data_IF_674919973287
#
_entry.id   IF_674919973287
#
_cell.length_a   1.000
_cell.length_b   1.000
_cell.length_c   1.000
_cell.angle_alpha   90.00
_cell.angle_beta   90.00
_cell.angle_gamma   90.00
#
_symmetry.space_group_name_H-M   'P 1'
#
loop_
_entity.id
_entity.type
_entity.pdbx_description
1 polymer ?
#
# COMPACT_ATOMS: atom_id res chain seq x y z
N UNK A 1 12.35 32.66 14.56
CA UNK A 1 11.03 31.52 15.47
C UNK A 1 11.10 30.39 15.32
N UNK A 2 10.98 30.20 16.73
CA UNK A 2 11.53 28.82 17.29
C UNK A 2 10.99 27.81 16.29
N UNK A 3 11.43 26.80 16.16
CA UNK A 3 11.25 25.56 15.40
C UNK A 3 10.01 24.56 16.12
N UNK A 4 8.95 25.12 16.58
CA UNK A 4 8.21 23.90 17.29
C UNK A 4 8.50 22.36 16.31
N UNK A 5 8.72 21.55 16.99
CA UNK A 5 9.19 20.08 16.67
C UNK A 5 7.59 19.59 15.71
N UNK A 6 8.04 18.99 15.19
CA UNK A 6 6.53 18.35 14.02
C UNK A 6 5.64 17.73 14.68
N UNK A 7 5.44 17.62 15.87
CA UNK A 7 4.47 17.47 16.76
C UNK A 7 3.44 18.63 16.89
N UNK A 8 3.74 19.64 16.95
CA UNK A 8 3.11 20.92 16.79
C UNK A 8 2.42 21.52 15.54
N UNK A 9 3.12 21.06 14.51
CA UNK A 9 2.99 21.58 13.16
C UNK A 9 1.58 21.15 12.45
N UNK A 10 0.26 21.83 12.12
CA UNK A 10 -0.44 22.04 12.09
C UNK A 10 -0.93 22.65 10.57
N UNK A 11 -0.24 22.31 9.61
CA UNK A 11 0.10 23.43 8.08
C UNK A 11 -0.94 23.47 7.21
N UNK A 12 -1.79 24.80 6.95
CA UNK A 12 -2.55 25.26 6.00
C UNK A 12 -2.42 25.40 5.11
N UNK A 13 -3.27 25.63 3.77
CA UNK A 13 -3.06 26.27 2.30
C UNK A 13 -3.64 27.41 2.67
N UNK A 14 -2.43 28.17 1.66
CA UNK A 14 -2.68 29.66 2.17
C UNK A 14 -2.79 30.09 3.17
N UNK A 15 -2.86 32.05 3.17
CA UNK A 15 -2.10 32.90 4.48
C UNK A 15 -3.49 32.52 5.42
N UNK A 16 -4.15 31.64 5.30
CA UNK A 16 -5.85 32.14 6.05
C UNK A 16 -5.54 30.93 7.24
N UNK A 17 -5.68 31.94 8.23
CA UNK A 17 -5.60 30.88 9.56
C UNK A 17 -6.37 31.66 10.40
N UNK A 18 -7.43 30.97 10.96
CA UNK A 18 -8.45 30.92 12.05
C UNK A 18 -7.28 31.11 12.97
N UNK A 19 -7.35 32.58 14.45
CA UNK A 19 -7.23 33.02 15.83
C UNK A 19 -8.18 33.19 16.53
N UNK A 20 -9.34 33.25 15.80
CA UNK A 20 -10.72 34.19 17.31
C UNK A 20 -11.47 34.06 16.62
N UNK A 21 -12.49 34.03 17.87
CA UNK A 21 -14.18 33.64 17.34
C UNK A 21 -14.80 34.12 16.47
N UNK A 22 -14.47 35.28 15.87
CA UNK A 22 -14.87 35.57 14.37
C UNK A 22 -14.57 35.47 13.11
N UNK A 23 -13.11 34.91 13.13
CA UNK A 23 -12.63 34.65 12.19
C UNK A 23 -13.54 32.93 11.72
N UNK A 24 -13.16 33.37 10.07
CA UNK A 24 -14.17 32.23 9.40
C UNK A 24 -13.51 31.37 9.28
N UNK A 25 -13.84 29.79 10.09
CA UNK A 25 -12.86 29.06 10.14
C UNK A 25 -12.87 28.24 9.01
N UNK A 26 -14.41 28.06 8.15
CA UNK A 26 -14.24 27.70 6.94
C UNK A 26 -13.23 28.20 5.64
N UNK A 27 -12.40 29.25 5.96
CA UNK A 27 -11.55 29.28 4.87
C UNK A 27 -9.94 28.58 5.38
N UNK A 28 -10.31 28.15 6.54
CA UNK A 28 -8.92 27.96 6.66
C UNK A 28 -9.06 26.10 6.67
N UNK A 29 -8.12 25.85 5.64
CA UNK A 29 -7.86 24.71 4.95
C UNK A 29 -6.70 23.91 5.45
N UNK A 30 -6.81 23.18 6.14
CA UNK A 30 -5.92 21.83 6.73
C UNK A 30 -5.29 21.02 5.55
N UNK A 31 -3.88 21.24 5.86
CA UNK A 31 -3.45 19.92 4.66
C UNK A 31 -2.75 19.23 5.47
N UNK A 32 -3.15 18.30 6.71
CA UNK A 32 -2.72 17.28 6.93
C UNK A 32 -4.16 16.20 6.57
N UNK A 33 -4.18 15.08 6.22
CA UNK A 33 -5.14 14.13 5.79
C UNK A 33 -6.00 13.61 6.96
N UNK A 34 -7.23 14.35 7.04
CA UNK A 34 -7.99 13.40 8.00
C UNK A 34 -9.11 12.33 7.20
N UNK A 35 -8.57 11.09 7.57
CA UNK A 35 -9.28 9.75 7.71
C UNK A 35 -10.54 9.29 7.75
N UNK A 36 -10.84 10.28 8.53
CA UNK A 36 -12.79 10.72 9.16
C UNK A 36 -13.46 11.54 8.02
N UNK A 37 -12.22 11.85 7.41
CA UNK A 37 -13.45 13.03 5.96
C UNK A 37 -12.68 12.86 4.85
N UNK A 38 -11.18 12.26 4.48
CA UNK A 38 -10.95 12.12 3.48
C UNK A 38 -10.65 10.79 2.99
N UNK A 39 -10.56 9.97 1.90
CA UNK A 39 -9.74 9.09 1.89
C UNK A 39 -7.93 9.20 1.65
N UNK A 40 -7.81 8.04 2.42
CA UNK A 40 -5.85 8.51 2.37
C UNK A 40 -5.66 7.96 0.78
N UNK A 41 -6.52 7.19 0.12
CA UNK A 41 -5.99 6.56 -1.05
C UNK A 41 -5.92 7.50 -2.31
N UNK A 42 -7.05 8.47 -2.23
CA UNK A 42 -6.84 10.01 -3.17
C UNK A 42 -5.91 10.95 -2.75
N UNK A 43 -5.24 10.66 -1.82
CA UNK A 43 -3.84 11.69 -1.57
C UNK A 43 -2.55 10.34 -1.90
N UNK A 44 -2.44 9.57 -1.41
CA UNK A 44 -1.23 8.91 -0.91
C UNK A 44 -1.46 7.46 -2.00
N UNK A 45 0.09 7.08 -2.43
CA UNK A 45 0.60 6.16 -3.02
C UNK A 45 1.46 5.31 -2.59
N UNK A 46 1.46 3.20 -2.61
CA UNK A 46 2.33 3.52 -2.23
C UNK A 46 3.34 3.08 -3.42
N UNK A 47 5.04 3.07 -3.21
CA UNK A 47 5.74 3.02 -4.05
C UNK A 47 6.77 1.98 -3.37
N UNK A 48 7.03 0.67 -4.22
CA UNK A 48 7.75 -0.30 -3.80
C UNK A 48 8.36 -0.53 -4.89
N UNK A 49 9.56 -0.40 -4.97
CA UNK A 49 10.94 -1.12 -5.90
C UNK A 49 11.61 -2.05 -5.87
N UNK A 50 12.88 -2.34 -6.41
CA UNK A 50 13.23 -3.61 -6.42
C UNK A 50 14.18 -3.08 -4.73
N UNK A 51 14.50 -1.95 -4.58
CA UNK A 51 15.34 -1.90 -2.62
C UNK A 51 14.26 -2.61 -1.72
N UNK A 52 12.96 -3.00 -2.15
CA UNK A 52 12.16 -3.47 -1.18
C UNK A 52 11.74 -2.62 0.06
N UNK A 53 12.21 -1.15 0.64
CA UNK A 53 11.83 0.01 0.89
C UNK A 53 10.26 0.38 0.97
N UNK A 54 8.99 -0.10 1.37
CA UNK A 54 8.32 0.21 0.98
C UNK A 54 7.92 1.72 1.42
N UNK A 55 8.11 2.54 0.39
CA UNK A 55 7.42 4.12 1.23
C UNK A 55 6.39 4.55 0.37
N UNK A 56 5.69 5.84 1.11
CA UNK A 56 4.21 6.18 0.74
C UNK A 56 5.15 7.57 -0.29
N UNK A 57 4.14 7.66 -1.41
CA UNK A 57 4.84 9.04 -2.09
C UNK A 57 3.19 10.02 -2.01
N UNK A 58 3.03 11.15 -2.38
CA UNK A 58 1.87 11.76 -2.64
C UNK A 58 1.71 11.63 -3.97
N UNK A 59 -0.08 11.22 -4.48
CA UNK A 59 -0.46 11.21 -5.53
C UNK A 59 -0.09 12.93 -6.47
N UNK A 60 0.16 12.71 -7.30
CA UNK A 60 -0.09 13.64 -8.54
C UNK A 60 -1.13 14.44 -8.68
N UNK A 61 -1.92 15.39 -8.54
CA UNK A 61 -3.11 16.05 -9.16
C UNK A 61 -2.38 16.69 -10.67
N UNK A 62 -2.72 16.86 -11.92
CA UNK A 62 -1.98 17.30 -12.98
C UNK A 62 -0.33 17.14 -12.72
N UNK A 63 0.51 17.78 -12.96
CA UNK A 63 1.79 17.40 -12.83
C UNK A 63 2.28 17.92 -11.64
N UNK A 64 1.59 18.30 -10.43
CA UNK A 64 2.11 19.08 -9.20
C UNK A 64 2.02 17.19 -8.38
N UNK A 65 2.44 17.40 -7.54
CA UNK A 65 2.16 16.49 -5.86
C UNK A 65 0.63 17.18 -5.20
N UNK A 66 -0.23 16.28 -4.69
CA UNK A 66 -0.94 16.59 -3.84
C UNK A 66 -0.65 17.01 -2.47
N UNK A 67 -0.87 18.34 -2.06
CA UNK A 67 -0.11 18.91 -1.24
C UNK A 67 -0.72 18.37 0.08
N UNK A 68 -1.87 17.48 0.17
CA UNK A 68 -2.48 16.89 1.56
C UNK A 68 -1.57 15.76 2.03
N UNK A 69 -0.87 15.32 0.65
CA UNK A 69 -0.17 13.80 0.80
C UNK A 69 1.27 14.50 1.12
N UNK A 70 1.85 15.15 0.58
CA UNK A 70 3.33 15.92 0.83
C UNK A 70 3.27 16.09 2.35
N UNK A 71 2.26 17.10 2.66
CA UNK A 71 2.52 17.46 4.53
C UNK A 71 2.09 16.14 5.03
N UNK A 72 1.34 15.40 4.99
CA UNK A 72 0.66 14.21 5.98
C UNK A 72 2.26 13.43 5.92
N UNK A 73 3.01 12.80 4.72
CA UNK A 73 3.89 12.51 4.58
C UNK A 73 5.04 12.78 5.66
N UNK A 74 5.11 14.34 5.40
CA UNK A 74 6.67 14.70 6.32
C UNK A 74 5.96 15.41 7.86
N UNK A 75 4.84 15.50 8.14
CA UNK A 75 4.60 16.04 9.33
C UNK A 75 4.26 14.46 10.16
N UNK A 76 3.69 13.75 9.94
CA UNK A 76 3.60 12.30 10.79
C UNK A 76 4.18 11.52 10.46
N UNK A 77 5.50 11.76 9.63
CA UNK A 77 6.30 10.82 9.38
C UNK A 77 6.29 9.26 9.23
N UNK A 78 5.77 9.45 8.14
CA UNK A 78 5.18 8.18 7.14
C UNK A 78 6.31 7.45 6.84
N UNK A 79 6.76 7.95 6.43
CA UNK A 79 8.47 7.35 5.76
C UNK A 79 9.78 7.45 6.56
N UNK A 80 9.44 7.54 7.92
CA UNK A 80 10.40 7.18 8.75
C UNK A 80 11.31 5.92 9.01
N UNK A 81 12.12 5.78 9.22
CA UNK A 81 12.86 4.59 9.14
C UNK A 81 12.43 3.09 9.65
N UNK A 82 12.19 3.67 11.22
CA UNK A 82 11.47 2.23 11.67
C UNK A 82 10.22 1.91 11.28
N UNK A 83 9.14 2.72 10.59
CA UNK A 83 8.39 2.63 10.16
C UNK A 83 8.57 1.31 8.34
N UNK A 84 9.33 1.90 7.57
CA UNK A 84 10.10 2.01 6.72
C UNK A 84 10.49 0.09 6.19
N UNK A 85 10.93 -0.17 7.66
CA UNK A 85 11.63 -1.16 8.34
C UNK A 85 10.78 -2.00 8.51
N UNK A 86 9.43 -2.04 10.06
CA UNK A 86 8.79 -2.74 10.00
C UNK A 86 7.84 -3.18 8.84
N UNK A 87 7.49 -2.12 7.82
CA UNK A 87 6.33 -2.48 6.34
C UNK A 87 7.23 -3.68 5.46
N UNK A 88 8.92 -3.06 5.36
CA UNK A 88 9.60 -3.99 4.74
C UNK A 88 9.74 -5.50 5.29
N UNK A 89 9.61 -5.93 6.29
CA UNK A 89 9.69 -7.10 7.35
C UNK A 89 8.07 -8.10 6.94
N UNK A 90 7.37 -7.44 6.86
CA UNK A 90 5.93 -7.96 6.41
C UNK A 90 5.95 -7.98 5.00
N UNK A 91 6.31 -7.12 4.01
CA UNK A 91 6.37 -7.14 2.77
C UNK A 91 7.14 -8.69 2.25
N UNK A 92 8.51 -8.48 2.82
CA UNK A 92 9.51 -9.70 2.79
C UNK A 92 8.57 -11.20 2.64
N UNK A 93 7.57 -11.26 3.88
CA UNK A 93 7.05 -12.58 3.88
C UNK A 93 5.90 -13.01 3.14
N UNK A 94 5.73 -11.64 2.42
CA UNK A 94 4.34 -11.43 1.32
C UNK A 94 5.11 -12.19 -0.09
N UNK A 95 6.09 -11.60 -0.15
CA UNK A 95 7.43 -12.05 -1.30
C UNK A 95 7.54 -13.06 -1.77
N UNK A 96 7.72 -13.72 -0.61
CA UNK A 96 8.22 -15.56 -0.59
C UNK A 96 6.92 -16.30 -0.83
N UNK A 97 5.97 -15.65 -0.48
CA UNK A 97 4.73 -16.70 -0.74
C UNK A 97 4.26 -16.59 -2.08
N UNK A 98 4.37 -14.75 -2.38
CA UNK A 98 4.77 -15.15 -3.71
C UNK A 98 5.26 -16.00 -5.26
N UNK A 99 6.24 -15.85 -4.48
CA UNK A 99 7.78 -16.94 -5.10
C UNK A 99 7.44 -18.18 -5.69
N UNK A 100 6.44 -18.75 -3.99
CA UNK A 100 6.66 -20.09 -4.39
C UNK A 100 5.32 -20.99 -4.90
N UNK A 101 4.54 -19.70 -5.16
CA UNK A 101 3.30 -19.75 -5.57
C UNK A 101 4.07 -20.12 -7.52
N UNK A 102 4.53 -18.96 -7.96
CA UNK A 102 5.20 -18.92 -9.33
C UNK A 102 5.81 -20.37 -9.65
N UNK A 103 6.49 -20.74 -8.49
CA UNK A 103 7.66 -21.70 -8.69
C UNK A 103 6.72 -23.12 -8.84
N UNK A 104 5.62 -23.23 -8.38
CA UNK A 104 4.43 -23.95 -8.08
C UNK A 104 3.40 -24.55 -9.45
N UNK A 105 3.43 -22.85 -10.06
CA UNK A 105 2.95 -23.02 -11.31
C UNK A 105 3.56 -23.70 -11.99
N UNK A 106 4.73 -23.15 -12.34
CA UNK A 106 5.91 -23.57 -13.05
C UNK A 106 6.49 -24.98 -12.84
N UNK A 107 6.18 -25.79 -12.08
CA UNK A 107 6.86 -27.09 -11.80
C UNK A 107 5.23 -27.83 -12.42
N UNK A 108 4.38 -27.18 -11.96
CA UNK A 108 2.88 -28.21 -12.33
C UNK A 108 2.62 -27.34 -13.60
N UNK A 109 2.84 -26.89 -14.60
CA UNK A 109 2.55 -26.76 -16.01
C UNK A 109 3.55 -27.88 -17.46
N UNK A 110 4.84 -28.37 -16.65
CA UNK A 110 5.47 -29.18 -16.82
C UNK A 110 5.01 -30.19 -16.64
N UNK A 111 4.41 -30.61 -15.32
CA UNK A 111 4.20 -32.54 -15.11
C UNK A 111 2.85 -33.04 -16.17
N UNK A 112 3.02 -33.83 -16.58
CA UNK A 112 1.61 -34.89 -17.11
C UNK A 112 0.61 -34.52 -15.79
N UNK A 113 -0.73 -35.11 -16.99
CA UNK A 113 -2.19 -35.71 -16.35
C UNK A 113 -1.88 -36.20 -15.34
N UNK A 114 -1.77 -36.06 -14.22
CA UNK A 114 -1.76 -37.03 -12.96
C UNK A 114 -2.06 -36.46 -11.37
N UNK A 115 -1.92 -37.75 -10.78
CA UNK A 115 -2.86 -37.06 -9.20
C UNK A 115 -1.80 -36.48 -8.75
N UNK A 116 -0.74 -36.42 -9.13
CA UNK A 116 0.01 -35.24 -8.16
C UNK A 116 0.42 -33.82 -9.01
N UNK A 117 -0.03 -34.07 -10.53
CA UNK A 117 -0.20 -32.44 -10.94
C UNK A 117 -1.60 -31.59 -9.83
N UNK A 118 -2.80 -33.15 -9.72
CA UNK A 118 -4.17 -32.10 -9.72
C UNK A 118 -3.70 -31.42 -8.08
N UNK A 119 -3.35 -32.55 -7.76
CA UNK A 119 -2.82 -31.84 -5.97
C UNK A 119 -1.92 -30.54 -5.92
N UNK A 120 -0.83 -30.55 -7.10
CA UNK A 120 -0.48 -29.13 -6.64
C UNK A 120 -1.30 -28.15 -7.52
N UNK A 121 -2.74 -28.32 -8.20
CA UNK A 121 -3.27 -27.35 -8.32
C UNK A 121 -4.21 -26.79 -7.34
N UNK A 122 -4.63 -27.44 -6.71
CA UNK A 122 -5.64 -27.82 -5.45
C UNK A 122 -5.13 -26.72 -4.53
N UNK A 123 -3.11 -26.78 -4.13
CA UNK A 123 -2.65 -26.15 -3.59
C UNK A 123 -1.70 -24.79 -3.86
N UNK A 124 -1.99 -24.73 -4.87
CA UNK A 124 -1.67 -23.27 -5.71
C UNK A 124 -2.86 -22.28 -5.46
N UNK A 125 -4.15 -22.87 -5.98
CA UNK A 125 -5.59 -22.70 -5.25
C UNK A 125 -5.65 -21.92 -3.97
N UNK A 126 -5.30 -23.00 -3.10
CA UNK A 126 -5.21 -22.76 -0.86
C UNK A 126 -4.26 -21.50 -1.41
N UNK A 127 -3.24 -21.17 -1.67
CA UNK A 127 -2.52 -20.43 -1.76
C UNK A 127 -2.75 -19.06 -2.25
N UNK A 128 -3.49 -18.82 -3.38
CA UNK A 128 -4.02 -17.65 -3.92
C UNK A 128 -5.23 -17.21 -2.99
N UNK A 129 -6.22 -18.33 -2.15
CA UNK A 129 -6.44 -17.53 -1.39
C UNK A 129 -5.94 -17.33 0.17
N UNK A 130 -5.24 -17.74 0.65
CA UNK A 130 -4.04 -17.30 1.70
C UNK A 130 -3.53 -15.82 1.00
N UNK A 131 -3.12 -15.54 0.16
CA UNK A 131 -2.62 -14.58 -0.01
C UNK A 131 -3.98 -13.34 -0.39
N UNK A 132 -4.75 -13.66 -0.73
CA UNK A 132 -5.65 -13.05 -0.75
C UNK A 132 -6.22 -12.52 0.52
N UNK A 133 -6.12 -12.88 1.79
CA UNK A 133 -6.38 -12.90 3.24
C UNK A 133 -5.60 -11.95 3.97
N UNK A 134 -4.41 -12.00 2.87
CA UNK A 134 -3.34 -11.22 3.46
C UNK A 134 -3.50 -9.58 3.71
N UNK A 135 -4.11 -9.19 2.96
CA UNK A 135 -4.71 -7.20 2.82
C UNK A 135 -6.14 -6.77 3.18
N UNK A 136 -6.58 -8.24 4.19
CA UNK A 136 -8.32 -7.86 4.77
C UNK A 136 -7.92 -6.68 5.75
N UNK A 137 -9.08 -5.64 5.03
CA UNK A 137 -8.86 -3.94 6.08
C UNK A 137 -8.36 -3.83 7.20
N UNK A 138 -8.87 -4.68 8.50
CA UNK A 138 -8.16 -4.75 9.84
C UNK A 138 -6.56 -5.05 9.97
N UNK A 139 -5.84 -5.84 8.99
CA UNK A 139 -4.74 -5.91 9.09
C UNK A 139 -3.98 -4.51 9.01
N UNK A 140 -2.56 -4.46 9.82
CA UNK A 140 -1.64 -3.45 9.85
C UNK A 140 -0.88 -4.16 8.55
N UNK A 141 -0.78 -2.73 7.63
CA UNK A 141 -0.69 -2.46 6.53
C UNK A 141 -1.27 -3.18 5.83
N UNK A 142 -2.03 -3.48 5.80
CA UNK A 142 -3.11 -3.77 4.85
C UNK A 142 -3.61 -3.04 3.34
N UNK A 143 -3.36 -1.72 2.94
CA UNK A 143 -3.23 -1.07 2.26
C UNK A 143 -2.00 -1.33 0.97
N UNK A 144 -0.90 -1.45 1.90
CA UNK A 144 0.45 -1.75 1.50
C UNK A 144 0.58 -2.96 0.67
N UNK A 145 -0.08 -3.82 1.53
CA UNK A 145 0.00 -5.29 1.24
C UNK A 145 -0.91 -5.46 -0.19
N UNK A 146 -1.71 -5.02 -0.39
CA UNK A 146 -3.01 -4.88 -1.12
C UNK A 146 -2.30 -4.28 -2.46
N UNK A 147 -1.74 -3.24 -2.71
CA UNK A 147 -0.72 -2.21 -3.40
C UNK A 147 0.46 -3.44 -3.99
N UNK A 148 1.06 -3.97 -3.53
CA UNK A 148 1.84 -5.27 -4.23
C UNK A 148 1.29 -5.84 -4.63
N UNK A 149 0.14 -6.96 -4.00
CA UNK A 149 -0.50 -8.12 -4.41
C UNK A 149 -1.20 -8.19 -5.63
N UNK A 150 -2.28 -6.83 -5.66
CA UNK A 150 -2.98 -7.23 -7.14
C UNK A 150 -2.59 -7.04 -8.37
N UNK A 151 -1.24 -6.60 -9.14
CA UNK A 151 -0.46 -6.81 -10.03
C UNK A 151 -0.01 -8.25 -10.40
N UNK A 152 0.33 -9.01 -9.08
CA UNK A 152 0.90 -10.38 -9.24
C UNK A 152 -0.81 -10.96 -9.28
N UNK A 153 -1.76 -10.92 -8.33
CA UNK A 153 -2.84 -11.73 -8.88
C UNK A 153 -3.50 -11.17 -10.07
N UNK A 154 -3.75 -10.37 -10.83
CA UNK A 154 -3.98 -10.18 -12.13
C UNK A 154 -3.27 -10.89 -13.12
N UNK A 155 -1.76 -11.63 -12.66
CA UNK A 155 -1.07 -12.01 -13.83
C UNK A 155 -0.68 -13.77 -13.38
N UNK A 156 -1.56 -14.41 -12.03
CA UNK A 156 -1.45 -15.27 -11.65
C UNK A 156 -2.90 -16.10 -12.16
N UNK A 157 -4.26 -15.24 -12.07
CA UNK A 157 -4.96 -15.12 -12.95
C UNK A 157 -4.74 -15.77 -14.53
N UNK A 158 -4.53 -14.75 -15.24
CA UNK A 158 -4.24 -15.14 -16.60
C UNK A 158 -3.01 -16.90 -16.66
N UNK A 159 -2.05 -17.27 -15.71
CA UNK A 159 -1.75 -18.43 -15.68
C UNK A 159 -2.29 -19.97 -15.51
N UNK A 160 -3.70 -19.53 -14.54
CA UNK A 160 -4.06 -20.58 -13.61
C UNK A 160 -5.21 -20.63 -15.21
N UNK A 161 -5.54 -19.96 -15.76
CA UNK A 161 -6.49 -20.01 -17.13
C UNK A 161 -5.60 -21.24 -18.20
N UNK A 162 -4.14 -20.92 -18.18
CA UNK A 162 -3.71 -21.76 -19.19
C UNK A 162 -3.63 -23.37 -18.20
N UNK A 163 -3.26 -23.20 -17.51
CA UNK A 163 -2.87 -24.61 -16.42
C UNK A 163 -4.79 -25.41 -16.53
N UNK A 164 -5.39 -24.87 -16.71
CA UNK A 164 -6.75 -25.62 -16.55
C UNK A 164 -7.48 -26.37 -18.16
N UNK A 165 -7.21 -27.80 -18.19
CA UNK A 165 -7.73 -27.71 -19.56
C UNK A 165 -8.99 -27.34 -20.17
#
# INVERSE_FOLDING_TARGET
MENAGKECAFPVSGPYRAWNSQDNLALEVPLLINPCQHDPDDHLCWHISNTKAPILLAKLLGAQPDQKGVSSIEIMGLNRFGLVNERAAVLQQIEVQVKNIYQLIDITAIMPACEARDRCLIKIGQDIDELHACYKPNRQYASMVKSYIEPHMKTLKRYLVGLLP
#
